data_IF_916475355314
#
_entry.id   IF_916475355314
#
_cell.length_a   1.000
_cell.length_b   1.000
_cell.length_c   1.000
_cell.angle_alpha   90.00
_cell.angle_beta   90.00
_cell.angle_gamma   90.00
#
_symmetry.space_group_name_H-M   'P 1'
#
loop_
_entity.id
_entity.type
_entity.pdbx_description
1 polymer ?
#
# COMPACT_ATOMS: atom_id res chain seq x y z
N UNK A 1 -1.31 -6.50 41.56
CA UNK A 1 -0.19 -6.84 42.71
C UNK A 1 0.98 -5.76 43.29
N UNK A 2 0.94 -4.58 42.85
CA UNK A 2 1.68 -3.29 43.42
C UNK A 2 0.84 -2.82 44.73
N UNK A 3 -0.57 -2.89 44.89
CA UNK A 3 -1.38 -2.56 45.70
C UNK A 3 -1.96 -3.83 47.27
N UNK A 4 -0.69 -4.87 46.96
CA UNK A 4 -1.16 -6.16 47.79
C UNK A 4 0.49 -6.16 48.87
N UNK A 5 1.61 -5.89 47.99
CA UNK A 5 2.53 -5.49 48.88
C UNK A 5 3.04 -4.15 49.42
N UNK A 6 1.77 -3.27 49.89
CA UNK A 6 1.54 -2.40 50.60
C UNK A 6 1.06 -2.58 51.93
N UNK A 7 0.15 -3.45 51.46
CA UNK A 7 -0.82 -4.18 52.60
C UNK A 7 0.54 -5.25 53.65
N UNK A 8 1.50 -5.51 53.72
CA UNK A 8 2.07 -6.74 54.29
C UNK A 8 3.25 -5.81 54.96
N UNK A 9 3.67 -4.58 54.73
CA UNK A 9 4.48 -3.50 55.43
C UNK A 9 3.78 -3.50 56.99
N UNK A 10 3.21 -3.91 58.26
CA UNK A 10 3.25 -3.55 59.27
C UNK A 10 3.61 -4.52 60.11
N UNK A 11 5.09 -4.79 60.18
CA UNK A 11 5.31 -5.73 61.26
C UNK A 11 7.11 -5.62 61.46
N UNK A 12 7.97 -4.91 62.18
CA UNK A 12 9.07 -4.72 62.71
C UNK A 12 10.28 -3.83 61.58
N UNK A 13 10.98 -2.76 62.54
CA UNK A 13 12.03 -2.10 62.63
C UNK A 13 12.35 -0.98 61.70
N UNK A 14 12.74 0.01 62.65
CA UNK A 14 12.67 1.35 62.37
C UNK A 14 13.69 1.87 61.45
N UNK A 15 14.71 1.23 60.00
CA UNK A 15 16.08 1.45 59.44
C UNK A 15 15.90 0.57 58.40
N UNK A 16 14.61 -0.56 57.93
CA UNK A 16 14.56 -1.19 57.06
C UNK A 16 13.13 -0.56 55.99
N UNK A 17 12.21 0.18 56.73
CA UNK A 17 11.05 0.65 56.47
C UNK A 17 11.22 1.70 55.48
N UNK A 18 12.24 3.19 55.34
CA UNK A 18 12.04 3.74 54.21
C UNK A 18 13.26 3.28 53.15
N UNK A 19 13.88 2.48 53.46
CA UNK A 19 14.43 1.71 52.21
C UNK A 19 13.50 0.65 51.55
N UNK A 20 13.20 0.53 51.88
CA UNK A 20 11.53 -0.52 51.50
C UNK A 20 10.98 0.41 50.49
N UNK A 21 10.24 1.83 51.50
CA UNK A 21 9.41 2.18 50.48
C UNK A 21 10.19 3.47 49.90
N UNK A 22 11.24 3.41 49.78
CA UNK A 22 11.96 3.90 48.33
C UNK A 22 12.25 3.10 47.39
N UNK A 23 12.51 1.33 47.35
CA UNK A 23 12.28 0.81 46.23
C UNK A 23 11.55 0.38 45.84
N UNK A 24 10.23 0.19 46.39
CA UNK A 24 8.95 0.42 46.01
C UNK A 24 8.45 1.44 44.92
N UNK A 25 8.89 3.02 45.79
CA UNK A 25 8.98 4.07 44.62
C UNK A 25 9.21 4.44 43.54
N UNK A 26 10.62 3.25 43.50
CA UNK A 26 11.50 3.39 42.28
C UNK A 26 10.86 2.39 41.77
N UNK A 27 10.31 1.10 42.07
CA UNK A 27 9.25 0.14 41.09
C UNK A 27 8.72 0.97 40.20
N UNK A 28 7.48 1.54 41.18
CA UNK A 28 6.47 2.31 40.93
C UNK A 28 6.85 3.23 39.73
N UNK A 29 7.84 4.09 39.87
CA UNK A 29 8.92 5.20 39.00
C UNK A 29 8.92 3.95 37.40
N UNK A 30 9.76 3.25 38.10
CA UNK A 30 10.25 2.17 36.77
C UNK A 30 8.91 1.84 35.93
N UNK A 31 8.14 1.29 36.52
CA UNK A 31 6.99 0.88 36.37
C UNK A 31 5.70 2.17 35.37
N UNK A 32 5.92 3.23 35.77
CA UNK A 32 5.03 4.29 35.26
C UNK A 32 6.25 4.68 33.50
N UNK A 33 7.46 4.63 34.09
CA UNK A 33 8.27 4.63 33.00
C UNK A 33 7.86 4.11 31.93
N UNK A 34 8.14 2.78 32.46
CA UNK A 34 7.89 1.81 31.05
C UNK A 34 6.42 1.80 30.47
N UNK A 35 5.43 2.34 31.24
CA UNK A 35 4.11 2.15 30.63
C UNK A 35 3.71 3.69 29.93
N UNK A 36 4.70 5.11 30.13
CA UNK A 36 4.64 5.92 29.67
C UNK A 36 5.70 5.95 28.13
N UNK A 37 6.61 5.02 28.19
CA UNK A 37 7.66 4.94 26.90
C UNK A 37 6.81 4.36 26.24
N UNK A 38 6.20 2.91 26.55
CA UNK A 38 5.66 1.95 25.79
C UNK A 38 4.19 2.60 24.87
N UNK A 39 3.36 3.87 25.67
CA UNK A 39 2.44 4.50 24.99
C UNK A 39 2.75 5.70 24.28
N UNK A 40 4.21 5.94 24.58
CA UNK A 40 4.96 7.09 23.39
C UNK A 40 6.03 6.30 22.20
N UNK A 41 5.94 4.90 22.21
CA UNK A 41 6.33 4.01 21.37
C UNK A 41 5.61 4.03 20.10
N UNK A 42 6.37 3.96 18.90
CA UNK A 42 5.84 3.84 17.60
C UNK A 42 4.66 2.70 17.63
N UNK A 43 4.90 1.75 18.24
CA UNK A 43 3.71 0.33 18.62
C UNK A 43 2.71 0.70 19.67
N UNK A 44 2.86 1.49 20.35
CA UNK A 44 1.87 2.18 21.18
C UNK A 44 0.66 3.32 20.99
N UNK A 45 1.39 3.98 19.97
CA UNK A 45 0.63 4.92 19.32
C UNK A 45 -0.01 3.75 17.94
N UNK A 46 0.49 2.89 17.53
CA UNK A 46 -0.46 2.07 16.73
C UNK A 46 -1.53 1.39 16.79
N UNK A 47 -1.31 1.00 18.47
CA UNK A 47 -2.42 0.35 18.73
C UNK A 47 -3.49 1.00 19.26
N UNK A 48 -3.04 2.24 19.70
CA UNK A 48 -4.18 3.63 20.30
C UNK A 48 -4.53 4.09 19.40
N UNK A 49 -4.32 4.01 17.71
CA UNK A 49 -5.25 4.74 16.97
C UNK A 49 -6.18 3.39 16.34
N UNK A 50 -5.76 2.10 16.33
CA UNK A 50 -6.45 0.85 15.85
C UNK A 50 -7.59 0.62 17.05
N UNK A 51 -7.12 0.91 18.26
CA UNK A 51 -8.20 1.07 19.27
C UNK A 51 -8.97 2.40 19.63
N UNK A 52 -8.94 3.12 18.87
CA UNK A 52 -9.83 4.38 18.78
C UNK A 52 -10.69 4.13 17.25
N UNK A 53 -10.02 3.56 16.35
CA UNK A 53 -10.94 3.86 15.02
C UNK A 53 -11.49 2.34 15.27
N UNK A 54 -11.54 1.18 15.42
CA UNK A 54 -12.40 0.30 16.12
C UNK A 54 -13.72 0.84 16.67
N UNK A 55 -13.58 1.62 18.07
CA UNK A 55 -14.15 1.87 19.13
C UNK A 55 -14.94 3.60 18.63
N UNK A 56 -14.91 3.39 17.25
CA UNK A 56 -15.29 4.97 16.56
C UNK A 56 -17.23 4.78 16.70
N UNK A 57 -17.78 5.49 17.50
CA UNK A 57 -19.45 5.45 17.33
C UNK A 57 -19.71 7.07 17.25
N UNK A 58 -20.80 7.13 16.42
CA UNK A 58 -20.70 8.19 15.99
C UNK A 58 -21.37 9.56 16.92
N UNK A 59 -22.29 8.46 17.81
CA UNK A 59 -23.28 9.53 18.79
C UNK A 59 -22.22 9.91 20.33
N UNK A 60 -21.45 9.72 20.32
CA UNK A 60 -20.58 10.35 21.70
C UNK A 60 -19.18 11.48 21.34
N UNK A 61 -19.61 12.62 22.00
CA UNK A 61 -18.83 13.59 21.78
C UNK A 61 -17.33 13.42 22.94
N UNK A 62 -16.20 13.41 21.99
CA UNK A 62 -15.42 12.62 22.29
C UNK A 62 -13.83 13.90 22.52
N UNK A 63 -14.34 15.27 22.79
CA UNK A 63 -13.57 16.09 22.45
C UNK A 63 -11.96 15.97 22.98
N UNK A 64 -12.51 15.11 24.58
CA UNK A 64 -10.99 15.12 25.42
C UNK A 64 -10.38 14.25 24.79
N UNK A 65 -11.01 13.33 23.90
CA UNK A 65 -9.84 11.84 23.58
C UNK A 65 -9.46 11.97 22.15
N UNK A 66 -9.66 12.85 21.88
CA UNK A 66 -9.42 14.04 20.25
C UNK A 66 -8.10 14.36 20.96
N UNK A 67 -8.37 15.82 22.04
CA UNK A 67 -7.25 16.63 22.56
C UNK A 67 -6.17 15.45 23.11
N UNK A 68 -6.47 14.53 23.74
CA UNK A 68 -5.51 13.32 24.39
C UNK A 68 -4.52 12.89 23.42
N UNK A 69 -5.55 12.36 22.35
CA UNK A 69 -4.73 11.61 21.33
C UNK A 69 -3.91 12.38 20.59
N UNK A 70 -4.46 13.84 20.09
CA UNK A 70 -3.71 14.66 19.26
C UNK A 70 -2.66 15.16 20.57
N UNK A 71 -2.46 14.84 21.17
CA UNK A 71 -1.44 15.31 22.80
C UNK A 71 -0.67 14.41 22.49
N UNK A 72 -0.62 13.20 22.56
CA UNK A 72 -0.12 11.88 22.57
C UNK A 72 0.41 11.79 21.14
N UNK A 73 -0.12 12.10 20.42
CA UNK A 73 0.51 12.07 18.60
C UNK A 73 1.71 13.11 18.76
N UNK A 74 1.34 13.98 19.46
CA UNK A 74 1.69 15.61 19.01
C UNK A 74 3.23 15.85 19.69
N UNK A 75 3.07 15.14 21.47
CA UNK A 75 4.44 14.80 21.53
C UNK A 75 5.41 14.50 21.31
N UNK A 76 5.53 13.55 20.60
CA UNK A 76 6.43 12.79 19.83
C UNK A 76 6.16 12.23 18.28
N UNK A 77 5.42 13.88 17.90
CA UNK A 77 5.03 13.26 15.96
C UNK A 77 6.11 13.13 15.43
N UNK A 78 7.33 13.65 16.18
CA UNK A 78 8.79 12.72 15.56
C UNK A 78 8.47 11.22 15.04
N UNK A 79 7.06 11.06 14.27
CA UNK A 79 7.29 9.35 13.58
C UNK A 79 8.66 9.62 12.90
N UNK A 80 9.75 9.89 13.33
CA UNK A 80 11.23 10.17 12.89
C UNK A 80 11.60 8.49 12.05
N UNK A 81 10.92 7.56 12.99
CA UNK A 81 11.27 5.83 12.39
C UNK A 81 10.01 5.47 11.62
N UNK A 82 8.89 6.20 11.66
CA UNK A 82 7.94 5.63 10.26
C UNK A 82 8.47 6.43 8.94
N UNK A 83 9.03 5.28 8.33
CA UNK A 83 9.64 5.50 7.16
C UNK A 83 9.02 6.58 6.18
N UNK A 84 9.78 8.02 6.27
CA UNK A 84 9.21 9.21 5.66
C UNK A 84 9.87 9.36 4.55
N UNK A 85 10.12 7.93 3.78
CA UNK A 85 10.18 8.09 3.00
C UNK A 85 9.16 6.96 1.84
N UNK A 86 9.27 7.10 0.49
CA UNK A 86 8.41 6.37 -0.27
C UNK A 86 8.98 5.71 -1.71
N UNK A 87 9.53 4.45 -1.81
CA UNK A 87 9.79 3.52 -2.67
C UNK A 87 9.46 4.38 -4.06
N UNK A 88 9.97 4.47 -4.95
CA UNK A 88 9.36 4.74 -6.46
C UNK A 88 10.01 4.16 -7.80
N UNK A 89 8.73 3.10 -8.36
CA UNK A 89 9.05 2.56 -9.50
C UNK A 89 8.02 2.82 -11.35
N UNK A 90 8.39 3.51 -12.03
CA UNK A 90 7.41 3.57 -12.90
C UNK A 90 7.57 2.48 -14.08
N UNK A 91 7.36 1.56 -14.70
CA UNK A 91 7.05 0.83 -15.69
C UNK A 91 7.61 1.82 -17.16
N UNK A 92 6.68 2.73 -17.56
CA UNK A 92 6.92 3.17 -18.90
C UNK A 92 8.21 3.90 -18.32
N UNK A 93 8.55 4.75 -17.25
CA UNK A 93 10.22 5.39 -17.51
C UNK A 93 11.05 4.16 -17.76
N UNK A 94 10.80 2.67 -16.83
CA UNK A 94 11.93 2.27 -17.00
C UNK A 94 12.10 1.71 -18.30
N UNK A 95 10.70 1.44 -19.70
CA UNK A 95 10.95 1.05 -20.74
C UNK A 95 11.43 2.27 -21.47
N UNK A 96 11.45 3.38 -21.38
CA UNK A 96 12.09 4.84 -21.65
C UNK A 96 13.87 4.36 -21.61
N UNK A 97 14.48 4.26 -20.48
CA UNK A 97 15.88 3.84 -20.18
C UNK A 97 16.08 2.60 -20.91
N UNK A 98 15.08 1.84 -21.39
CA UNK A 98 15.63 0.62 -21.91
C UNK A 98 16.30 1.09 -23.48
N UNK A 99 15.08 1.88 -24.20
CA UNK A 99 15.23 2.28 -25.52
C UNK A 99 16.07 3.22 -25.62
N UNK A 100 17.29 3.49 -25.17
CA UNK A 100 18.40 4.48 -25.42
C UNK A 100 19.37 3.58 -25.08
N UNK A 101 20.09 3.56 -26.08
CA UNK A 101 21.54 3.13 -26.42
C UNK A 101 22.34 1.56 -25.84
N UNK A 102 22.44 0.42 -27.02
CA UNK A 102 23.16 -0.11 -26.52
C UNK A 102 22.64 -1.72 -26.46
N UNK A 103 21.47 -1.33 -25.42
CA UNK A 103 20.80 -2.07 -24.44
C UNK A 103 19.77 -3.11 -25.24
N UNK A 104 19.31 -2.95 -26.71
CA UNK A 104 18.56 -4.04 -27.69
C UNK A 104 18.41 -5.26 -27.14
N UNK A 105 20.35 -5.91 -26.86
CA UNK A 105 20.17 -6.85 -26.43
C UNK A 105 19.36 -7.97 -25.38
N UNK A 106 18.59 -6.62 -24.90
CA UNK A 106 17.57 -7.54 -23.57
C UNK A 106 16.78 -8.71 -23.79
N UNK A 107 16.54 -8.19 -24.88
CA UNK A 107 15.61 -9.65 -25.27
C UNK A 107 16.47 -11.16 -25.82
N UNK A 108 17.53 -11.10 -25.93
CA UNK A 108 18.99 -12.03 -25.83
C UNK A 108 19.29 -12.30 -24.68
N UNK A 109 19.54 -11.86 -23.68
CA UNK A 109 19.34 -11.87 -22.30
C UNK A 109 18.14 -12.52 -21.34
N UNK A 110 16.80 -12.17 -22.12
CA UNK A 110 16.32 -13.05 -21.51
C UNK A 110 15.73 -14.53 -22.11
N UNK A 111 16.06 -14.66 -23.02
CA UNK A 111 16.39 -15.81 -23.98
C UNK A 111 16.69 -17.04 -23.15
N UNK A 112 18.28 -16.85 -22.80
CA UNK A 112 19.08 -17.61 -22.24
C UNK A 112 18.55 -17.99 -20.65
N UNK A 113 18.64 -19.44 -20.19
CA UNK A 113 18.32 -19.68 -19.09
C UNK A 113 19.81 -19.58 -17.84
N UNK A 114 19.30 -19.06 -16.92
CA UNK A 114 20.01 -18.77 -15.85
C UNK A 114 20.40 -17.19 -14.84
N UNK A 115 20.42 -16.46 -16.12
CA UNK A 115 20.26 -14.70 -15.61
C UNK A 115 19.51 -14.44 -14.61
N UNK A 116 18.74 -15.26 -13.74
CA UNK A 116 17.75 -14.29 -13.17
C UNK A 116 18.37 -13.41 -11.97
N UNK A 117 19.44 -13.49 -11.38
CA UNK A 117 20.14 -12.92 -10.12
C UNK A 117 20.36 -11.57 -11.41
N UNK A 118 20.71 -10.96 -12.67
CA UNK A 118 21.06 -9.83 -12.86
C UNK A 118 20.18 -8.83 -13.32
N UNK A 119 19.00 -9.30 -13.03
CA UNK A 119 18.14 -8.52 -13.47
C UNK A 119 17.16 -7.32 -13.13
N UNK A 120 17.34 -7.52 -11.75
CA UNK A 120 16.72 -6.56 -10.65
C UNK A 120 17.93 -5.42 -10.52
N UNK A 121 19.27 -5.97 -10.37
CA UNK A 121 20.30 -4.76 -11.07
C UNK A 121 20.38 -4.62 -12.04
N UNK A 122 19.55 -4.31 -12.95
CA UNK A 122 19.29 -3.57 -14.12
C UNK A 122 18.58 -2.80 -14.15
N UNK A 123 17.37 -2.78 -13.46
CA UNK A 123 16.49 -2.03 -12.72
C UNK A 123 17.00 -0.89 -11.81
N UNK A 124 16.74 0.37 -11.83
CA UNK A 124 16.87 1.37 -11.44
C UNK A 124 15.75 1.63 -10.81
N UNK A 125 15.46 2.25 -9.49
CA UNK A 125 14.63 2.68 -8.50
C UNK A 125 14.52 4.31 -8.74
N UNK A 126 13.29 4.75 -8.89
CA UNK A 126 13.55 5.87 -9.09
C UNK A 126 13.54 6.77 -7.69
N UNK A 127 13.75 7.95 -7.45
CA UNK A 127 13.98 8.92 -6.35
C UNK A 127 13.24 8.53 -5.06
N UNK A 128 13.40 8.14 -4.18
CA UNK A 128 12.18 7.64 -2.61
C UNK A 128 11.99 9.49 -2.90
N UNK A 129 10.65 9.43 -2.39
CA UNK A 129 9.94 10.69 -2.17
C UNK A 129 9.02 10.99 -1.17
N UNK A 130 9.41 11.69 -0.50
CA UNK A 130 8.80 11.98 0.90
C UNK A 130 7.31 11.49 1.19
N UNK A 131 6.76 10.54 2.35
CA UNK A 131 5.50 10.14 2.14
C UNK A 131 4.64 11.74 2.61
N UNK A 132 3.92 12.50 1.91
CA UNK A 132 3.24 13.57 2.10
C UNK A 132 1.82 13.49 2.65
N UNK A 133 1.87 14.22 3.52
CA UNK A 133 0.16 14.35 4.21
C UNK A 133 -1.06 13.85 3.58
N UNK A 134 -1.09 14.31 2.16
CA UNK A 134 -2.48 13.85 1.42
C UNK A 134 -2.43 12.32 1.60
N UNK A 135 -1.45 11.91 1.40
CA UNK A 135 -1.22 9.56 0.98
C UNK A 135 -1.55 9.54 2.78
N UNK A 136 -1.13 10.07 3.66
CA UNK A 136 -1.83 9.72 5.17
C UNK A 136 -3.14 9.65 5.04
N UNK A 137 -3.57 10.90 4.43
CA UNK A 137 -4.97 10.90 4.96
C UNK A 137 -5.43 10.03 4.20
N UNK A 138 -5.47 10.43 2.52
CA UNK A 138 -6.22 8.83 1.84
C UNK A 138 -6.56 7.52 2.66
N UNK A 139 -5.01 7.30 2.77
CA UNK A 139 -5.05 5.50 3.40
C UNK A 139 -5.69 5.71 4.66
N UNK A 140 -5.54 6.71 5.80
CA UNK A 140 -6.35 7.11 6.94
C UNK A 140 -8.00 7.08 6.30
N UNK A 141 -8.29 7.83 5.73
CA UNK A 141 -9.71 7.55 5.25
C UNK A 141 -10.24 6.48 4.72
N UNK A 142 -9.58 5.29 3.96
CA UNK A 142 -9.73 3.89 3.54
C UNK A 142 -10.43 2.93 4.63
N UNK A 143 -9.05 3.39 5.48
CA UNK A 143 -9.21 2.51 6.80
C UNK A 143 -10.19 3.02 7.91
N UNK A 144 -10.38 4.15 8.07
CA UNK A 144 -11.15 4.29 8.93
C UNK A 144 -12.92 3.75 8.38
N UNK A 145 -12.92 4.17 6.89
CA UNK A 145 -14.48 3.32 5.92
C UNK A 145 -14.28 1.97 6.60
N UNK A 146 -12.74 1.07 6.00
CA UNK A 146 -12.87 -0.42 6.18
C UNK A 146 -13.10 -0.50 7.60
N UNK A 147 -12.77 -0.43 8.71
CA UNK A 147 -13.33 -0.50 9.92
C UNK A 147 -14.92 -0.25 10.71
N UNK A 148 -15.02 0.75 9.88
CA UNK A 148 -16.73 1.26 10.18
C UNK A 148 -17.79 0.40 9.66
N UNK A 149 -17.19 -0.36 8.63
CA UNK A 149 -18.36 -1.58 7.82
C UNK A 149 -18.62 -2.29 9.32
N UNK A 150 -20.04 -3.17 9.04
CA UNK A 150 -19.78 -4.40 10.14
C UNK A 150 -19.48 -5.95 10.01
N UNK A 151 -18.92 -6.07 8.63
CA UNK A 151 -18.10 -6.72 7.53
C UNK A 151 -16.91 -6.35 7.76
N UNK A 152 -15.58 -6.41 7.88
CA UNK A 152 -14.26 -6.28 7.26
C UNK A 152 -13.90 -7.13 6.44
N UNK A 153 -14.04 -6.67 5.02
CA UNK A 153 -13.89 -7.01 3.77
C UNK A 153 -12.86 -6.35 3.11
N UNK A 154 -11.44 -6.99 2.93
CA UNK A 154 -10.55 -6.37 2.19
C UNK A 154 -10.91 -6.82 0.78
N UNK A 155 -11.06 -6.01 -0.32
CA UNK A 155 -10.61 -5.93 -1.47
C UNK A 155 -9.83 -5.30 -2.43
N UNK A 156 -9.40 -5.71 -3.20
CA UNK A 156 -8.32 -5.24 -4.68
C UNK A 156 -8.77 -3.71 -5.37
N UNK A 157 -9.71 -3.45 -4.58
CA UNK A 157 -10.49 -1.32 -4.91
C UNK A 157 -11.99 -2.14 -5.84
N UNK A 158 -12.24 -3.23 -5.48
CA UNK A 158 -13.87 -3.71 -6.07
C UNK A 158 -14.74 -2.67 -5.32
N UNK A 159 -14.59 -2.77 -3.78
CA UNK A 159 -15.53 -1.96 -2.97
C UNK A 159 -15.41 0.15 -3.82
N UNK A 160 -14.26 0.63 -3.90
CA UNK A 160 -14.38 1.80 -4.47
C UNK A 160 -15.01 1.98 -5.60
N UNK A 161 -14.58 1.18 -7.14
CA UNK A 161 -15.14 0.81 -8.03
C UNK A 161 -17.14 0.43 -7.77
N UNK A 162 -17.54 -0.28 -7.03
CA UNK A 162 -18.57 -0.50 -6.65
C UNK A 162 -19.35 1.01 -6.11
N UNK A 163 -18.73 1.49 -5.11
CA UNK A 163 -19.62 3.31 -4.38
C UNK A 163 -19.27 4.25 -5.52
N UNK A 164 -18.49 3.86 -6.64
CA UNK A 164 -18.35 5.21 -7.52
C UNK A 164 -19.03 4.85 -8.76
N UNK A 165 -19.78 3.67 -8.56
CA UNK A 165 -20.90 2.90 -10.01
C UNK A 165 -20.11 2.76 -11.36
N UNK A 166 -18.63 2.31 -11.00
CA UNK A 166 -17.82 2.05 -12.38
C UNK A 166 -16.99 0.23 -12.15
N UNK A 167 -17.85 -0.28 -11.20
CA UNK A 167 -17.86 -1.58 -11.25
C UNK A 167 -17.85 -2.26 -12.47
N UNK A 168 -19.36 -2.60 -13.19
CA UNK A 168 -19.23 -3.20 -14.57
C UNK A 168 -18.13 -2.80 -15.54
N UNK A 169 -17.83 -1.57 -15.98
CA UNK A 169 -17.06 -1.43 -16.77
C UNK A 169 -15.36 -1.40 -16.32
N UNK A 170 -15.09 -1.40 -14.96
CA UNK A 170 -13.63 -1.67 -14.61
C UNK A 170 -13.26 -2.36 -13.56
N UNK A 171 -13.94 -3.31 -13.24
CA UNK A 171 -13.76 -4.44 -12.27
C UNK A 171 -13.04 -5.76 -12.71
N UNK A 172 -13.32 -5.73 -14.44
CA UNK A 172 -12.86 -6.83 -14.96
C UNK A 172 -10.89 -6.83 -14.86
N UNK A 173 -10.65 -5.64 -14.28
CA UNK A 173 -9.06 -4.94 -13.98
C UNK A 173 -8.80 -5.16 -12.53
N UNK A 174 -9.71 -5.68 -12.15
CA UNK A 174 -9.54 -6.48 -10.44
C UNK A 174 -9.84 -7.92 -10.27
N UNK A 175 -9.69 -8.36 -11.95
CA UNK A 175 -10.33 -9.84 -11.92
C UNK A 175 -11.78 -10.50 -11.63
N UNK A 176 -12.64 -9.24 -11.59
CA UNK A 176 -14.12 -9.71 -11.47
C UNK A 176 -14.50 -9.62 -12.98
N UNK A 177 -15.65 -10.63 -13.14
CA UNK A 177 -16.14 -10.83 -14.73
C UNK A 177 -15.59 -12.11 -15.03
N UNK A 178 -16.44 -13.45 -16.48
CA UNK A 178 -16.71 -14.27 -16.57
C UNK A 178 -15.64 -14.46 -17.58
N UNK A 179 -14.45 -13.41 -18.31
CA UNK A 179 -13.73 -13.75 -18.91
C UNK A 179 -12.20 -13.38 -18.29
N UNK A 180 -12.40 -13.94 -16.51
CA UNK A 180 -11.18 -14.15 -16.03
C UNK A 180 -11.25 -15.55 -15.70
N UNK A 181 -10.45 -15.55 -16.52
CA UNK A 181 -9.48 -17.01 -16.48
C UNK A 181 -8.81 -17.06 -14.90
N UNK A 182 -9.56 -17.80 -14.43
CA UNK A 182 -9.85 -17.29 -12.73
C UNK A 182 -8.80 -18.14 -11.87
N UNK A 183 -7.61 -18.42 -12.63
CA UNK A 183 -6.59 -19.42 -12.20
C UNK A 183 -4.87 -18.09 -12.50
N UNK A 184 -5.32 -17.56 -13.32
CA UNK A 184 -4.09 -16.10 -13.39
C UNK A 184 -4.02 -15.31 -12.90
N UNK A 185 -5.28 -14.18 -12.43
CA UNK A 185 -5.29 -13.13 -12.30
C UNK A 185 -4.56 -12.59 -10.63
N UNK A 186 -3.65 -12.27 -11.05
CA UNK A 186 -3.10 -12.03 -9.23
C UNK A 186 -2.91 -10.81 -8.98
N UNK A 187 -2.57 -10.92 -7.73
CA UNK A 187 -2.67 -9.12 -7.08
C UNK A 187 -1.50 -8.17 -8.01
N UNK A 188 -0.61 -9.34 -8.27
CA UNK A 188 0.71 -8.06 -9.45
C UNK A 188 -0.16 -8.04 -10.76
N UNK A 189 -0.69 -8.51 -10.99
CA UNK A 189 -1.65 -8.26 -12.81
C UNK A 189 -2.66 -7.13 -11.97
N UNK A 190 -3.42 -7.18 -10.91
CA UNK A 190 -3.78 -5.70 -10.91
C UNK A 190 -3.08 -4.79 -10.40
N UNK A 191 -1.99 -4.88 -9.73
CA UNK A 191 -1.04 -3.50 -9.76
C UNK A 191 -0.23 -2.84 -11.24
N UNK A 192 0.08 -3.58 -11.80
CA UNK A 192 0.95 -3.56 -13.44
C UNK A 192 -0.46 -2.95 -13.81
N UNK A 193 -1.71 -3.75 -14.29
CA UNK A 193 -2.59 -3.03 -14.74
C UNK A 193 -2.90 -1.61 -14.84
N UNK A 194 -3.48 -1.25 -13.62
CA UNK A 194 -3.76 -0.30 -12.77
C UNK A 194 -2.76 1.07 -12.91
N UNK A 195 -1.32 0.32 -12.64
CA UNK A 195 -0.63 1.20 -12.36
C UNK A 195 -0.13 1.94 -14.26
N UNK A 196 -0.16 0.94 -14.94
CA UNK A 196 0.08 1.61 -16.61
C UNK A 196 -1.24 2.64 -16.51
N UNK A 197 -2.81 2.26 -16.38
CA UNK A 197 -3.46 3.19 -16.42
C UNK A 197 -3.37 4.42 -15.88
N UNK A 198 -3.25 4.21 -14.18
CA UNK A 198 -2.36 5.58 -13.72
C UNK A 198 -1.44 6.26 -14.14
N UNK A 199 -0.20 5.85 -15.17
CA UNK A 199 0.35 6.26 -15.87
C UNK A 199 -0.06 7.27 -16.87
N UNK A 200 -0.39 6.37 -17.61
CA UNK A 200 -1.31 6.95 -18.83
C UNK A 200 -2.20 8.52 -18.51
N UNK A 201 -2.59 8.39 -17.52
CA UNK A 201 -3.71 9.51 -16.81
C UNK A 201 -2.36 10.57 -16.63
N UNK A 202 -1.76 10.11 -15.86
CA UNK A 202 -0.44 11.36 -15.75
C UNK A 202 0.17 11.74 -16.82
N UNK A 203 -0.02 11.08 -17.78
CA UNK A 203 1.09 11.41 -19.19
C UNK A 203 -0.04 12.63 -19.70
N UNK A 204 -1.31 12.38 -19.88
CA UNK A 204 -2.32 13.15 -20.25
C UNK A 204 -2.52 14.59 -19.34
N UNK A 205 -2.16 14.41 -18.30
CA UNK A 205 -2.21 15.96 -17.43
C UNK A 205 -1.98 17.23 -17.77
N UNK A 206 -2.35 18.68 -17.97
CA UNK A 206 -1.30 19.49 -18.52
C UNK A 206 -0.29 20.24 -17.55
N UNK A 207 1.12 20.70 -17.70
CA UNK A 207 1.66 21.50 -17.05
C UNK A 207 1.12 22.20 -16.03
N UNK A 208 1.98 22.32 -14.73
CA UNK A 208 1.44 23.08 -13.57
C UNK A 208 1.80 24.80 -13.96
N UNK A 209 1.08 24.87 -14.98
CA UNK A 209 1.71 26.33 -15.30
C UNK A 209 0.36 27.57 -15.09
N UNK A 210 -0.38 27.01 -14.53
CA UNK A 210 -1.86 27.99 -14.15
C UNK A 210 -2.52 27.92 -12.98
N UNK A 211 -2.36 28.71 -11.85
CA UNK A 211 -2.87 28.78 -10.37
C UNK A 211 -4.51 29.04 -10.86
N UNK A 212 -4.78 28.30 -10.37
CA UNK A 212 -6.29 27.88 -10.39
C UNK A 212 -6.81 27.62 -9.15
N UNK A 213 -7.46 28.58 -8.05
CA UNK A 213 -7.33 28.47 -6.90
C UNK A 213 -8.86 27.77 -6.44
N UNK A 214 -8.34 26.34 -5.93
CA UNK A 214 -9.51 25.65 -5.37
C UNK A 214 -9.50 24.03 -6.31
N UNK A 215 -10.35 24.08 -7.25
CA UNK A 215 -11.00 22.00 -8.05
C UNK A 215 -9.58 22.02 -8.33
N UNK A 216 -8.35 22.82 -9.13
CA UNK A 216 -7.24 22.36 -9.51
C UNK A 216 -6.55 21.94 -7.95
N UNK A 217 -6.42 22.48 -6.83
CA UNK A 217 -5.79 22.14 -5.86
C UNK A 217 -5.90 20.61 -5.48
N UNK A 218 -7.46 20.35 -5.53
CA UNK A 218 -8.29 19.22 -4.83
C UNK A 218 -7.55 18.01 -5.93
N UNK A 219 -7.80 18.45 -7.32
CA UNK A 219 -7.33 17.29 -8.20
C UNK A 219 -5.85 17.22 -8.28
N UNK A 220 -5.13 18.23 -8.12
CA UNK A 220 -3.38 17.57 -8.07
C UNK A 220 -3.19 17.21 -6.79
N UNK A 221 -4.11 16.67 -5.25
CA UNK A 221 -3.68 16.13 -4.38
C UNK A 221 -4.47 14.69 -4.94
N UNK A 222 -5.40 14.77 -5.13
CA UNK A 222 -5.73 13.46 -5.33
C UNK A 222 -4.80 12.45 -6.55
N UNK A 223 -4.10 13.38 -7.55
CA UNK A 223 -3.41 13.02 -8.45
C UNK A 223 -1.85 12.53 -7.70
N UNK A 224 -1.60 13.59 -7.01
CA UNK A 224 -0.35 13.03 -6.13
C UNK A 224 -0.63 12.02 -5.37
N UNK A 225 -1.60 11.60 -4.65
CA UNK A 225 -2.08 10.36 -3.71
C UNK A 225 -1.53 9.09 -5.03
N UNK A 226 -2.70 9.00 -5.67
CA UNK A 226 -2.53 8.18 -6.70
C UNK A 226 -1.10 7.74 -7.66
N UNK A 227 -0.57 9.02 -8.28
CA UNK A 227 0.43 8.64 -8.59
C UNK A 227 1.72 7.86 -7.19
N UNK A 228 1.68 8.18 -6.65
CA UNK A 228 2.68 8.10 -5.68
C UNK A 228 2.39 6.72 -4.98
N UNK A 229 1.25 6.13 -4.72
CA UNK A 229 0.99 4.89 -4.44
C UNK A 229 0.89 3.91 -5.70
N UNK A 230 0.33 4.16 -6.56
CA UNK A 230 0.64 3.52 -7.91
C UNK A 230 2.32 3.24 -7.99
N UNK A 231 2.98 4.10 -8.32
CA UNK A 231 4.43 4.20 -8.20
C UNK A 231 5.24 2.69 -7.37
N UNK A 232 4.72 3.44 -6.04
CA UNK A 232 5.13 2.20 -4.65
C UNK A 232 4.64 1.04 -4.66
N UNK A 233 3.60 0.73 -5.36
CA UNK A 233 3.08 -0.58 -5.65
C UNK A 233 3.74 -1.40 -6.81
N UNK A 234 3.85 -0.57 -7.70
CA UNK A 234 4.76 -0.85 -8.79
C UNK A 234 5.92 -1.10 -7.90
N UNK A 235 6.90 -0.39 -7.63
CA UNK A 235 8.00 -0.78 -6.55
C UNK A 235 8.21 -1.92 -5.98
N UNK A 236 7.26 -2.36 -5.45
CA UNK A 236 6.86 -3.58 -4.39
C UNK A 236 6.77 -5.11 -5.00
N UNK A 237 6.34 -4.56 -6.57
CA UNK A 237 6.23 -6.34 -7.58
C UNK A 237 7.91 -6.16 -7.83
N UNK A 238 8.35 -5.13 -8.32
CA UNK A 238 9.73 -5.56 -8.86
C UNK A 238 10.77 -5.76 -7.60
N UNK A 239 11.11 -5.01 -6.70
CA UNK A 239 11.90 -4.54 -6.07
C UNK A 239 12.17 -5.45 -4.22
N UNK A 240 10.63 -5.91 -3.71
CA UNK A 240 10.37 -5.98 -2.97
C UNK A 240 8.87 -7.26 -2.57
N UNK A 241 8.77 -8.36 -3.72
CA UNK A 241 7.94 -9.07 -3.76
C UNK A 241 7.37 -9.77 -2.93
N UNK A 242 8.56 -10.11 -1.54
CA UNK A 242 8.07 -10.37 -0.37
C UNK A 242 6.91 -10.11 0.52
N UNK A 243 6.70 -8.90 -0.23
CA UNK A 243 5.20 -7.93 0.81
C UNK A 243 4.26 -8.81 -0.08
N UNK A 244 4.26 -9.12 -0.74
CA UNK A 244 2.96 -9.24 -1.79
C UNK A 244 2.33 -10.90 -1.40
N UNK A 245 1.08 -11.01 -1.48
CA UNK A 245 0.43 -12.11 -1.55
C UNK A 245 0.52 -13.61 -2.16
N UNK A 246 1.84 -13.13 -3.05
CA UNK A 246 2.32 -14.23 -4.05
C UNK A 246 3.46 -14.63 -3.74
N UNK A 247 3.94 -16.13 -3.50
CA UNK A 247 5.36 -16.78 -3.41
C UNK A 247 6.23 -15.88 -4.28
N UNK A 248 7.46 -16.00 -3.51
CA UNK A 248 8.47 -14.78 -3.88
C UNK A 248 9.33 -15.40 -5.15
N UNK A 249 9.17 -16.39 -5.70
CA UNK A 249 10.03 -17.06 -7.03
C UNK A 249 8.81 -16.80 -8.16
N UNK A 250 8.01 -17.46 -7.49
CA UNK A 250 6.44 -17.10 -8.81
C UNK A 250 6.56 -15.93 -9.18
N UNK A 251 6.84 -14.26 -8.67
CA UNK A 251 6.64 -12.89 -8.34
C UNK A 251 7.73 -12.53 -9.08
N UNK A 252 8.50 -12.99 -9.33
CA UNK A 252 10.08 -12.58 -9.89
C UNK A 252 9.65 -13.03 -11.61
N UNK A 253 9.35 -14.44 -11.85
CA UNK A 253 9.35 -15.03 -13.25
C UNK A 253 7.92 -14.23 -13.63
N UNK A 254 6.95 -14.08 -13.28
CA UNK A 254 6.02 -13.49 -13.19
C UNK A 254 5.97 -11.75 -13.91
N UNK A 255 7.00 -11.44 -13.49
CA UNK A 255 7.27 -9.52 -13.72
C UNK A 255 8.01 -10.01 -14.78
N UNK A 256 9.09 -10.67 -14.94
CA UNK A 256 9.68 -11.00 -15.79
C UNK A 256 9.06 -11.32 -17.56
N UNK A 257 7.80 -11.90 -17.22
CA UNK A 257 7.32 -12.29 -18.32
C UNK A 257 6.40 -11.06 -18.71
N UNK A 258 5.79 -10.21 -17.64
CA UNK A 258 5.12 -9.40 -18.02
C UNK A 258 5.55 -8.24 -18.92
N UNK A 259 7.56 -8.03 -17.90
CA UNK A 259 8.41 -6.79 -18.71
C UNK A 259 8.94 -7.11 -20.61
N UNK A 260 9.11 -8.66 -20.29
CA UNK A 260 9.25 -8.75 -21.69
C UNK A 260 8.23 -8.34 -22.36
N UNK A 261 6.36 -8.87 -22.66
CA UNK A 261 5.61 -8.66 -23.13
C UNK A 261 5.33 -6.95 -23.02
N UNK A 262 5.56 -6.05 -22.75
CA UNK A 262 5.84 -4.98 -22.61
C UNK A 262 7.19 -4.23 -23.74
N UNK A 263 8.08 -4.60 -23.68
CA UNK A 263 9.29 -4.55 -24.45
C UNK A 263 8.57 -4.63 -25.76
N UNK A 264 7.78 -6.14 -25.88
CA UNK A 264 7.64 -6.53 -27.44
C UNK A 264 6.76 -5.50 -27.72
N UNK A 265 5.33 -5.07 -26.99
CA UNK A 265 4.02 -4.73 -27.54
C UNK A 265 4.39 -2.95 -27.82
N UNK A 266 6.00 -2.72 -26.60
CA UNK A 266 5.82 -1.28 -27.34
C UNK A 266 6.63 -1.15 -28.39
N UNK A 267 6.19 0.14 -29.29
CA UNK A 267 6.96 0.04 -30.71
C UNK A 267 7.99 0.81 -30.74
N UNK A 268 9.12 -0.29 -32.08
CA UNK A 268 10.58 -0.12 -31.20
C UNK A 268 11.26 1.20 -31.89
N UNK A 269 10.91 2.46 -31.18
CA UNK A 269 11.92 3.61 -31.50
C UNK A 269 12.77 4.00 -31.10
N UNK A 270 13.56 3.21 -31.82
CA UNK A 270 15.74 3.88 -31.66
C UNK A 270 15.59 5.59 -30.67
N UNK A 271 15.58 5.71 -29.28
CA UNK A 271 16.34 6.49 -28.52
C UNK A 271 15.41 7.62 -28.47
N UNK A 272 13.68 7.67 -28.13
CA UNK A 272 12.68 8.18 -28.44
C UNK A 272 12.03 7.95 -27.08
N UNK A 273 11.85 9.06 -26.56
CA UNK A 273 10.71 8.99 -25.09
C UNK A 273 9.36 8.39 -25.78
N UNK A 274 8.96 7.49 -24.99
CA UNK A 274 7.29 6.64 -24.93
C UNK A 274 6.72 7.88 -24.86
N UNK A 275 6.37 8.60 -25.37
CA UNK A 275 4.90 9.43 -25.77
C UNK A 275 3.36 8.45 -25.25
N UNK A 276 2.54 9.39 -24.78
CA UNK A 276 1.30 8.76 -24.64
C UNK A 276 0.91 8.12 -25.90
N UNK A 277 0.86 8.70 -27.18
CA UNK A 277 0.33 8.21 -28.10
C UNK A 277 0.56 7.05 -28.93
N UNK A 278 2.12 6.66 -28.03
CA UNK A 278 3.03 5.50 -28.38
C UNK A 278 2.42 4.46 -28.08
N UNK A 279 1.57 4.90 -26.41
CA UNK A 279 1.10 3.98 -25.91
C UNK A 279 0.22 3.88 -25.76
N UNK A 280 -0.83 4.64 -26.08
CA UNK A 280 -2.60 4.73 -26.08
C UNK A 280 -3.04 3.94 -27.24
N UNK A 281 -2.27 3.81 -28.32
CA UNK A 281 -2.74 2.81 -29.83
C UNK A 281 -1.86 2.15 -30.03
N UNK A 282 -1.47 1.24 -28.84
CA UNK A 282 -1.39 -0.71 -28.74
C UNK A 282 -2.60 -1.11 -28.75
N UNK A 283 -2.78 -1.93 -29.57
CA UNK A 283 -4.09 -2.89 -30.07
C UNK A 283 -4.41 -3.72 -28.61
N UNK A 284 -6.11 -3.66 -28.19
CA UNK A 284 -6.58 -4.78 -27.38
C UNK A 284 -6.39 -6.39 -27.45
N UNK A 285 -5.78 -6.41 -28.91
CA UNK A 285 -6.05 -7.93 -29.44
C UNK A 285 -5.14 -8.56 -28.36
N UNK A 286 -3.87 -8.20 -28.16
CA UNK A 286 -3.39 -8.91 -27.68
C UNK A 286 -3.14 -9.44 -25.56
N UNK A 287 -3.29 -10.34 -25.02
CA UNK A 287 -3.62 -10.81 -23.79
C UNK A 287 -1.89 -10.27 -22.79
N UNK A 288 -1.45 -9.40 -23.00
CA UNK A 288 -0.16 -8.99 -22.08
C UNK A 288 -1.14 -7.94 -21.22
N UNK A 289 0.22 -7.68 -20.17
CA UNK A 289 -0.27 -6.72 -19.29
C UNK A 289 -0.61 -5.36 -19.83
N UNK A 290 0.73 -4.86 -20.66
CA UNK A 290 0.41 -3.46 -21.29
C UNK A 290 -0.82 -3.20 -21.98
N UNK A 291 -1.29 -3.88 -23.31
CA UNK A 291 -2.74 -3.82 -23.68
C UNK A 291 -3.97 -3.84 -22.64
N UNK A 292 -3.90 -4.60 -21.58
CA UNK A 292 -4.64 -4.74 -20.51
C UNK A 292 -4.56 -3.21 -19.89
N UNK A 293 -3.41 -2.84 -19.58
CA UNK A 293 -3.02 -1.78 -18.80
C UNK A 293 -4.14 -0.56 -19.48
N UNK A 294 -3.29 -0.18 -20.92
CA UNK A 294 -3.90 0.50 -21.62
C UNK A 294 -5.08 0.45 -22.44
N UNK A 295 -5.70 -0.92 -22.27
CA UNK A 295 -7.41 -1.09 -22.61
C UNK A 295 -8.17 -0.22 -21.17
N UNK A 296 -7.53 -0.67 -19.53
CA UNK A 296 -7.98 0.26 -18.82
C UNK A 296 -7.60 1.46 -18.59
N UNK A 297 -6.41 2.38 -19.22
CA UNK A 297 -6.58 3.47 -19.30
C UNK A 297 -7.55 4.32 -20.18
N UNK A 298 -7.81 3.77 -21.64
CA UNK A 298 -8.56 4.50 -22.24
C UNK A 298 -9.98 4.25 -21.97
N UNK A 299 -10.36 3.17 -20.90
CA UNK A 299 -11.64 3.16 -20.20
C UNK A 299 -12.02 4.15 -19.37
N UNK A 300 -10.96 4.50 -18.70
CA UNK A 300 -11.18 5.58 -17.51
C UNK A 300 -10.91 7.04 -17.99
N UNK A 301 -10.48 6.88 -19.25
CA UNK A 301 -10.23 8.33 -19.97
C UNK A 301 -12.23 8.84 -20.84
N UNK A 302 -12.28 7.04 -21.19
CA UNK A 302 -13.74 7.48 -22.22
C UNK A 302 -15.18 7.38 -20.97
N UNK A 303 -14.75 6.85 -20.02
CA UNK A 303 -15.78 6.48 -19.11
C UNK A 303 -16.00 7.92 -17.86
N UNK A 304 -14.72 7.67 -17.10
CA UNK A 304 -14.74 9.27 -16.47
C UNK A 304 -14.46 10.10 -16.90
N UNK A 305 -15.34 11.05 -17.57
CA UNK A 305 -14.47 12.35 -18.15
C UNK A 305 -13.96 13.26 -17.52
N UNK A 306 -14.58 13.20 -16.52
CA UNK A 306 -14.36 14.47 -15.76
C UNK A 306 -12.71 14.10 -14.95
N UNK A 307 -11.47 15.37 -14.71
CA UNK A 307 -10.47 15.09 -14.62
C UNK A 307 -10.24 14.74 -13.08
N UNK A 308 -11.13 15.70 -12.14
CA UNK A 308 -11.86 15.78 -10.68
C UNK A 308 -12.14 14.30 -10.42
N UNK A 309 -12.79 13.73 -10.92
CA UNK A 309 -14.06 12.49 -11.00
C UNK A 309 -12.61 11.08 -10.66
N UNK A 310 -12.08 11.53 -12.14
CA UNK A 310 -10.98 10.16 -12.51
C UNK A 310 -9.95 10.14 -11.35
N UNK A 311 -9.67 11.30 -10.97
CA UNK A 311 -8.41 10.94 -10.04
C UNK A 311 -8.79 11.26 -8.74
N UNK A 312 -9.69 11.38 -8.23
CA UNK A 312 -10.55 10.94 -7.04
C UNK A 312 -10.28 9.41 -6.71
N UNK A 313 -11.55 8.82 -8.44
CA UNK A 313 -11.19 7.24 -8.37
C UNK A 313 -9.75 6.70 -8.21
N UNK A 314 -9.16 7.07 -8.52
CA UNK A 314 -7.70 6.34 -8.67
C UNK A 314 -6.89 6.85 -7.24
N UNK A 315 -7.12 7.99 -6.74
CA UNK A 315 -6.86 7.96 -5.20
C UNK A 315 -7.62 7.19 -4.46
N UNK A 316 -8.81 6.56 -4.31
CA UNK A 316 -9.39 5.90 -3.45
C UNK A 316 -8.99 4.18 -3.67
N UNK A 317 -8.77 3.96 -5.03
CA UNK A 317 -8.36 2.69 -5.66
C UNK A 317 -6.91 2.14 -4.64
N UNK A 318 -6.08 3.60 -5.11
CA UNK A 318 -5.17 2.81 -4.30
C UNK A 318 -4.52 2.70 -3.04
N UNK A 319 -5.38 3.81 -2.52
CA UNK A 319 -5.20 3.61 -0.93
C UNK A 319 -6.72 2.37 -0.30
N UNK A 320 -7.13 1.84 -1.05
CA UNK A 320 -8.12 0.34 -1.19
C UNK A 320 -6.78 -0.34 -1.26
N UNK A 321 -6.64 -0.29 -2.20
CA UNK A 321 -5.61 -1.72 -2.98
C UNK A 321 -4.24 -1.73 -1.90
N UNK A 322 -3.50 -0.75 -1.61
CA UNK A 322 -2.33 -0.96 -0.53
C UNK A 322 -2.62 -1.43 0.56
N UNK A 323 -3.94 -0.80 1.47
CA UNK A 323 -4.32 -2.01 2.31
C UNK A 323 -4.52 -3.19 1.93
N UNK A 324 -5.82 -3.58 0.90
CA UNK A 324 -5.49 -5.16 0.84
C UNK A 324 -4.24 -5.96 0.87
N UNK A 325 -3.24 -5.61 -0.37
CA UNK A 325 -1.88 -5.65 -0.29
C UNK A 325 -1.06 -6.42 1.19
N UNK A 326 -1.69 -5.27 2.45
CA UNK A 326 -0.57 -5.40 3.59
C UNK A 326 -0.68 -6.46 4.41
N UNK A 327 -1.80 -6.83 4.62
CA UNK A 327 -1.77 -8.30 5.27
C UNK A 327 -0.94 -9.31 4.82
N UNK A 328 -0.32 -9.74 5.43
CA UNK A 328 0.58 -11.02 4.60
C UNK A 328 0.35 -12.39 6.11
N UNK A 329 0.07 -13.31 5.58
CA UNK A 329 0.34 -14.73 5.86
C UNK A 329 1.84 -15.30 7.09
N UNK A 330 2.71 -14.32 6.00
CA UNK A 330 4.69 -14.60 6.75
C UNK A 330 4.57 -13.29 7.42
N UNK A 331 3.95 -13.08 8.85
CA UNK A 331 4.20 -11.87 9.53
C UNK A 331 5.32 -12.12 9.85
N UNK A 332 6.49 -13.29 10.06
CA UNK A 332 7.63 -12.69 10.55
C UNK A 332 8.71 -12.42 9.12
N UNK A 333 8.25 -12.53 7.90
CA UNK A 333 8.56 -11.29 6.96
C UNK A 333 8.55 -9.96 7.33
N UNK A 334 7.79 -9.54 7.20
CA UNK A 334 7.49 -8.40 8.29
C UNK A 334 7.84 -8.08 9.25
N UNK A 335 8.02 -8.75 10.76
CA UNK A 335 8.44 -8.80 11.73
C UNK A 335 9.95 -8.69 11.58
N UNK A 336 10.72 -9.67 10.66
CA UNK A 336 12.02 -9.28 10.67
C UNK A 336 12.73 -7.88 9.44
N UNK A 337 11.85 -7.94 8.69
CA UNK A 337 12.10 -6.58 7.99
C UNK A 337 12.04 -5.37 8.85
N UNK A 338 11.03 -5.33 10.09
CA UNK A 338 10.91 -4.25 10.96
C UNK A 338 12.09 -3.99 11.70
N UNK A 339 12.59 -5.08 12.06
CA UNK A 339 14.40 -4.97 12.70
C UNK A 339 15.41 -4.06 12.51
N UNK A 340 15.60 -4.04 10.65
CA UNK A 340 15.60 -3.72 9.77
C UNK A 340 15.71 -2.18 9.43
N UNK A 341 14.95 -1.84 9.92
CA UNK A 341 14.48 -0.20 9.67
C UNK A 341 12.62 -0.01 9.33
N UNK A 342 12.22 -1.23 8.65
CA UNK A 342 10.79 -1.04 8.21
C UNK A 342 10.79 -0.77 6.98
N UNK A 343 9.90 -1.22 6.30
CA UNK A 343 9.06 -0.81 5.23
C UNK A 343 7.66 -0.03 4.81
N UNK A 344 7.41 0.57 4.12
CA UNK A 344 5.99 1.05 4.18
C UNK A 344 5.04 0.75 4.52
N UNK A 345 4.85 -0.72 3.79
CA UNK A 345 3.41 -1.74 3.71
C UNK A 345 3.84 -2.44 4.92
N UNK A 346 4.93 -2.61 5.51
CA UNK A 346 5.17 -3.29 7.25
C UNK A 346 4.60 -2.48 8.29
N UNK A 347 4.58 -0.82 7.92
CA UNK A 347 3.33 -0.08 8.89
C UNK A 347 1.99 -0.55 8.66
N UNK A 348 1.93 -0.48 7.33
CA UNK A 348 -0.15 -0.90 7.25
C UNK A 348 -0.27 -1.88 7.78
N UNK A 349 0.87 -2.69 7.66
CA UNK A 349 0.95 -4.32 8.02
C UNK A 349 0.20 -4.78 9.46
N UNK A 350 1.28 -3.66 10.19
CA UNK A 350 0.89 -3.54 11.83
C UNK A 350 0.03 -2.69 12.50
N UNK A 351 -0.44 -2.13 11.53
CA UNK A 351 -1.46 -0.90 11.57
C UNK A 351 -2.83 -2.36 11.57
N UNK A 352 -2.77 -2.74 10.71
CA UNK A 352 -4.02 -3.88 10.36
C UNK A 352 -4.57 -5.05 11.30
N UNK A 353 -2.79 -5.70 11.81
CA UNK A 353 -2.89 -6.45 12.46
C UNK A 353 -3.58 -6.47 13.94
N UNK A 354 -3.33 -4.81 14.23
CA UNK A 354 -3.45 -4.22 15.68
C UNK A 354 -5.19 -4.03 15.52
N UNK A 355 -5.72 -4.12 14.21
CA UNK A 355 -7.02 -3.43 14.18
C UNK A 355 -7.79 -4.93 14.13
N UNK A 356 -7.11 -5.90 14.11
CA UNK A 356 -7.41 -7.40 13.68
C UNK A 356 -8.40 -7.77 12.44
N UNK A 357 -7.36 -7.16 11.59
CA UNK A 357 -7.92 -7.33 10.20
C UNK A 357 -6.39 -8.43 9.47
N UNK A 358 -6.89 -9.75 9.79
CA UNK A 358 -5.76 -10.20 9.25
C UNK A 358 -5.53 -11.29 8.23
N UNK A 359 -6.72 -11.16 7.28
CA UNK A 359 -7.08 -12.30 6.41
C UNK A 359 -7.52 -11.38 5.51
N UNK A 360 -7.14 -11.69 4.18
CA UNK A 360 -7.90 -11.27 2.77
C UNK A 360 -8.97 -11.97 2.70
N UNK A 361 -10.28 -11.37 2.61
CA UNK A 361 -11.51 -12.33 1.35
C UNK A 361 -11.18 -13.08 0.77
N UNK A 362 -11.13 -14.31 1.19
CA UNK A 362 -11.19 -15.95 0.18
C UNK A 362 -12.16 -15.59 -0.76
N UNK A 363 -11.52 -15.45 -1.97
CA UNK A 363 -12.84 -16.16 -3.27
C UNK A 363 -12.90 -17.30 -2.97
N UNK A 364 -14.68 -17.17 -2.84
CA UNK A 364 -15.18 -18.18 -2.43
C UNK A 364 -15.49 -19.60 -3.78
N UNK A 365 -13.74 -20.22 -3.82
CA UNK A 365 -13.53 -22.08 -5.15
C UNK A 365 -14.91 -21.96 -4.36
N UNK A 366 -16.38 -21.88 -4.87
CA UNK A 366 -17.29 -23.26 -4.88
C UNK A 366 -17.17 -24.15 -5.72
N UNK A 367 -16.42 -25.02 -5.87
CA UNK A 367 -17.02 -26.28 -6.53
C UNK A 367 -16.24 -27.34 -5.87
N UNK A 368 -16.55 -28.69 -5.22
CA UNK A 368 -16.09 -29.76 -5.28
C UNK A 368 -15.51 -30.74 -3.83
N UNK A 369 -16.47 -30.35 -2.89
CA UNK A 369 -16.17 -31.12 -1.60
C UNK A 369 -17.37 -31.47 -0.84
N UNK A 370 -18.20 -31.71 -1.88
CA UNK A 370 -19.51 -32.30 -1.08
C UNK A 370 -19.87 -33.52 -1.95
N UNK A 371 -18.65 -34.77 -2.20
CA UNK A 371 -19.34 -36.24 -2.79
C UNK A 371 -18.50 -36.71 -2.44
N UNK A 372 -17.98 -37.27 -1.14
CA UNK A 372 -17.66 -38.37 -0.53
C UNK A 372 -18.02 -38.60 0.73
N UNK A 373 -18.91 -38.72 1.64
CA UNK A 373 -19.19 -39.97 2.88
C UNK A 373 -20.82 -39.84 2.98
#
# INVERSE_FOLDING_TARGET
>A
MALCIVMMIDHKKHAKLPITEVLVGLLILAEIWEFISYLFSDWGKVILICKYVKNYRPAFDRYHVDKILRFILWRNLSCRSLYEKLEQFSLLNSLNSCCTCSRCCYLLVYRLPGTSRKLTQTFRKEKPIRLKAEVKKAIFLSLKKLLASERVVLTNGITTLSELGHKDQLGWACGVGDHAHADEHTPMHTIMIWHIATALCEMKLPPKNKKGEGLRSELESSATVANSLSKYCAYLVVFAPEFLPIHGHSSKIMFKQMFAEACEACPGRICRKITYDDVVNIEDSDPTIISKGVKLGRQLMNHVKEDAERWKLLERFWAELILFLAPSEHAMAHASKLAEGGEFITQLWALLYHARVEKRSRRRTSTLESMSS
#
